data_IF_150242577101
#
_entry.id   IF_150242577101
#
_cell.length_a   1.000
_cell.length_b   1.000
_cell.length_c   1.000
_cell.angle_alpha   90.00
_cell.angle_beta   90.00
_cell.angle_gamma   90.00
#
_symmetry.space_group_name_H-M   'P 1'
#
loop_
_entity.id
_entity.type
_entity.pdbx_description
1 polymer ?
#
# COMPACT_ATOMS: atom_id res chain seq x y z
N UNK A 1 19.97 63.91 26.74
CA UNK A 1 18.80 64.40 27.45
C UNK A 1 17.79 64.46 26.19
N UNK A 2 16.48 63.79 26.32
CA UNK A 2 15.29 63.39 25.41
C UNK A 2 15.65 62.65 23.90
N UNK A 3 14.57 61.99 23.74
CA UNK A 3 13.75 61.48 24.57
C UNK A 3 12.54 61.01 23.16
N UNK A 4 11.84 59.25 23.43
CA UNK A 4 10.87 59.18 22.93
C UNK A 4 10.17 58.55 21.58
N UNK A 5 10.17 56.84 21.89
CA UNK A 5 9.60 55.95 21.19
C UNK A 5 7.88 56.43 21.02
N UNK A 6 7.14 56.20 20.07
CA UNK A 6 5.81 56.70 20.04
C UNK A 6 4.99 55.18 19.17
N UNK A 7 3.77 54.62 19.86
CA UNK A 7 3.35 53.18 19.61
C UNK A 7 1.80 53.63 19.09
N UNK A 8 1.16 52.35 18.87
CA UNK A 8 -0.46 52.31 18.71
C UNK A 8 -1.08 52.32 17.36
N UNK A 9 -1.37 51.15 16.47
CA UNK A 9 -2.49 50.84 17.36
C UNK A 9 -3.82 51.03 16.38
N UNK A 10 -4.61 50.40 15.49
CA UNK A 10 -5.94 50.37 15.54
C UNK A 10 -6.32 48.98 14.90
N UNK A 11 -6.83 47.57 15.66
CA UNK A 11 -8.25 47.89 16.10
C UNK A 11 -8.86 47.00 15.10
N UNK A 12 -9.77 45.70 15.72
CA UNK A 12 -10.08 44.87 14.92
C UNK A 12 -11.88 45.50 14.69
N UNK A 13 -12.47 44.30 13.94
CA UNK A 13 -13.54 44.57 13.61
C UNK A 13 -13.65 43.41 12.73
N UNK A 14 -14.72 42.05 13.11
CA UNK A 14 -15.26 41.26 12.57
C UNK A 14 -16.98 41.38 13.25
N UNK A 15 -18.23 40.94 12.75
CA UNK A 15 -18.22 40.26 11.62
C UNK A 15 -19.61 40.34 10.58
N UNK A 16 -19.53 39.54 9.50
CA UNK A 16 -20.65 39.10 8.87
C UNK A 16 -21.27 37.72 7.84
N UNK A 17 -21.02 36.20 8.58
CA UNK A 17 -22.22 35.62 7.91
C UNK A 17 -22.19 36.01 6.33
N UNK A 18 -21.68 34.55 5.79
CA UNK A 18 -22.18 33.85 4.11
C UNK A 18 -21.19 32.52 3.78
N UNK A 19 -21.86 31.41 3.76
CA UNK A 19 -21.77 30.24 3.17
C UNK A 19 -20.51 29.26 3.48
N UNK A 20 -20.88 28.28 3.93
CA UNK A 20 -20.54 27.27 4.02
C UNK A 20 -20.53 26.72 2.39
N UNK A 21 -19.00 26.49 1.66
CA UNK A 21 -18.84 25.42 0.84
C UNK A 21 -18.23 24.28 1.62
N UNK A 22 -18.77 23.55 1.79
CA UNK A 22 -18.16 22.33 2.64
C UNK A 22 -17.59 21.83 0.90
N UNK A 23 -16.55 22.30 0.62
CA UNK A 23 -15.58 21.75 -0.14
C UNK A 23 -14.95 20.14 0.50
N UNK A 24 -15.76 19.15 -0.37
CA UNK A 24 -15.58 17.85 -0.03
C UNK A 24 -13.96 17.25 0.39
N UNK A 25 -13.79 16.59 1.73
CA UNK A 25 -12.75 16.15 1.69
C UNK A 25 -13.03 14.47 1.61
N UNK A 26 -12.59 14.39 0.07
CA UNK A 26 -12.29 13.17 -0.34
C UNK A 26 -11.35 12.90 0.30
N UNK A 27 -12.14 11.65 1.99
CA UNK A 27 -10.73 10.57 2.34
C UNK A 27 -10.40 9.84 1.20
N UNK A 28 -9.50 9.92 0.02
CA UNK A 28 -8.68 8.94 0.03
C UNK A 28 -7.24 8.44 0.30
N UNK A 29 -7.48 7.37 1.62
CA UNK A 29 -6.34 7.06 1.72
C UNK A 29 -6.19 5.96 1.21
N UNK A 30 -4.66 6.22 0.33
CA UNK A 30 -3.49 5.22 0.98
C UNK A 30 -3.57 4.13 -0.39
N UNK A 31 -2.90 4.07 -1.48
CA UNK A 31 -2.12 3.44 -2.42
C UNK A 31 -0.69 4.18 -2.67
N UNK A 32 -0.30 4.34 -1.92
CA UNK A 32 1.26 4.94 -1.98
C UNK A 32 1.77 3.39 -2.88
N UNK A 33 1.84 2.86 -3.68
CA UNK A 33 2.33 1.88 -4.62
C UNK A 33 4.14 2.08 -4.02
N UNK A 34 4.59 1.27 -3.24
CA UNK A 34 5.22 0.48 -2.97
C UNK A 34 6.15 -0.28 -3.86
N UNK A 35 7.00 0.14 -4.85
CA UNK A 35 8.17 -0.71 -5.70
C UNK A 35 9.27 -1.00 -4.83
N UNK A 36 9.23 -2.63 -4.62
CA UNK A 36 10.38 -2.72 -3.69
C UNK A 36 11.55 -3.20 -5.15
N UNK A 37 12.92 -2.81 -4.99
CA UNK A 37 13.82 -3.24 -5.43
C UNK A 37 14.42 -4.26 -5.19
N UNK A 38 15.58 -4.95 -5.69
CA UNK A 38 16.59 -5.77 -5.28
C UNK A 38 17.74 -5.49 -6.40
N UNK A 39 18.98 -5.77 -5.05
CA UNK A 39 19.94 -5.11 -5.79
C UNK A 39 21.22 -6.71 -6.85
N UNK A 40 21.14 -6.07 -7.69
CA UNK A 40 21.75 -7.06 -8.79
C UNK A 40 23.45 -7.37 -9.05
N UNK A 41 23.89 -8.19 -9.11
CA UNK A 41 25.37 -8.34 -9.22
C UNK A 41 25.41 -7.04 -10.03
N UNK A 42 27.05 -6.23 -9.60
CA UNK A 42 27.47 -5.45 -9.72
C UNK A 42 27.45 -4.00 -9.00
N UNK A 43 26.13 -4.17 -7.94
CA UNK A 43 26.24 -3.21 -6.76
C UNK A 43 27.18 -3.77 -5.68
N UNK A 44 27.62 -2.59 -5.28
CA UNK A 44 29.33 -2.92 -4.33
C UNK A 44 29.31 -1.23 -3.55
N UNK A 45 30.19 -1.50 -2.67
CA UNK A 45 30.36 -0.58 -1.52
C UNK A 45 32.10 -0.74 -1.76
N UNK A 46 32.67 0.75 -1.82
CA UNK A 46 34.44 1.00 -1.97
C UNK A 46 34.44 1.97 -0.84
N UNK A 47 35.29 1.47 -0.02
CA UNK A 47 36.07 2.50 1.05
C UNK A 47 37.01 2.63 0.56
N UNK A 48 37.50 4.14 0.30
CA UNK A 48 38.56 4.96 -0.11
C UNK A 48 39.50 5.59 0.62
N UNK A 49 40.75 5.51 1.64
CA UNK A 49 41.47 6.45 1.95
C UNK A 49 42.48 6.99 1.51
N UNK A 50 42.01 8.48 0.88
CA UNK A 50 43.15 9.37 0.29
C UNK A 50 44.24 9.78 1.11
N UNK A 51 44.16 9.81 2.43
CA UNK A 51 45.20 10.31 2.79
C UNK A 51 45.71 9.31 3.69
N UNK A 52 45.51 7.90 3.71
CA UNK A 52 46.64 6.95 3.55
C UNK A 52 47.21 6.91 3.21
N UNK A 53 48.77 6.66 4.13
CA UNK A 53 49.93 6.00 3.78
C UNK A 53 50.10 4.43 3.83
N UNK A 54 50.69 3.80 2.16
CA UNK A 54 50.25 4.01 1.11
C UNK A 54 48.44 4.08 0.98
N UNK A 55 47.76 4.59 0.13
CA UNK A 55 46.20 4.82 -0.49
C UNK A 55 45.90 3.86 -0.21
N UNK A 56 44.47 3.54 0.49
CA UNK A 56 44.11 2.66 0.37
C UNK A 56 42.50 2.44 -0.24
N UNK A 57 42.10 1.22 -1.25
CA UNK A 57 40.84 0.98 -1.63
C UNK A 57 40.73 -0.07 -1.49
N UNK A 58 39.29 -0.72 -0.79
CA UNK A 58 38.68 -1.66 -1.01
C UNK A 58 37.08 -1.54 -1.55
N UNK A 59 36.76 -2.68 -2.24
CA UNK A 59 35.38 -2.41 -2.95
C UNK A 59 34.66 -4.20 -2.02
N UNK A 60 33.74 -4.10 -2.16
CA UNK A 60 32.86 -5.58 -1.48
C UNK A 60 31.95 -5.30 -2.67
N UNK A 61 30.88 -6.75 -2.65
CA UNK A 61 30.02 -6.55 -3.71
C UNK A 61 28.59 -6.31 -2.60
N UNK A 62 26.91 -5.90 -2.70
CA UNK A 62 26.35 -5.60 -1.90
C UNK A 62 25.25 -6.61 -2.54
N UNK A 63 24.45 -6.77 -1.06
CA UNK A 63 22.81 -7.58 -1.79
C UNK A 63 22.18 -6.87 -0.82
N UNK A 64 20.50 -6.93 -1.44
CA UNK A 64 19.77 -6.51 0.07
C UNK A 64 18.81 -5.88 -1.03
N UNK A 65 17.48 -5.50 -0.38
CA UNK A 65 16.27 -4.80 -0.99
C UNK A 65 15.87 -3.24 -0.42
N UNK A 66 15.53 -2.86 -0.99
CA UNK A 66 14.46 -1.36 -0.37
C UNK A 66 13.53 -0.79 -1.07
N UNK A 67 12.66 -0.05 -0.56
CA UNK A 67 11.23 0.16 -0.80
C UNK A 67 11.53 1.83 -1.20
N UNK A 68 10.56 1.63 -2.57
CA UNK A 68 10.68 2.86 -3.08
C UNK A 68 8.93 3.44 -3.09
N UNK A 69 8.49 4.38 -2.25
CA UNK A 69 7.04 5.05 -2.37
C UNK A 69 7.04 6.06 -3.13
N UNK A 70 5.83 6.50 -3.94
CA UNK A 70 5.49 7.63 -4.64
C UNK A 70 4.97 8.75 -3.51
N UNK A 71 5.43 9.87 -3.56
CA UNK A 71 5.30 11.06 -2.48
C UNK A 71 3.73 11.51 -3.43
N UNK A 72 2.87 11.23 -2.93
CA UNK A 72 1.61 12.44 -3.02
C UNK A 72 1.89 13.82 -2.57
N UNK A 73 2.11 14.78 -3.91
CA UNK A 73 1.42 15.93 -3.20
C UNK A 73 2.92 16.90 -3.06
N UNK A 74 4.26 15.97 -3.44
CA UNK A 74 5.32 16.76 -3.97
C UNK A 74 5.40 17.86 -4.69
N UNK A 75 5.82 19.33 -4.35
CA UNK A 75 6.13 20.55 -5.61
C UNK A 75 6.70 19.98 -6.97
N UNK A 76 7.88 18.88 -6.48
CA UNK A 76 8.17 18.81 -7.35
C UNK A 76 8.17 17.31 -7.97
N UNK A 77 7.40 16.97 -9.34
CA UNK A 77 7.31 15.82 -9.91
C UNK A 77 8.50 14.97 -9.91
N UNK A 78 8.20 13.56 -9.89
CA UNK A 78 8.96 12.65 -10.27
C UNK A 78 10.22 12.77 -8.85
N UNK A 79 9.97 12.94 -7.87
CA UNK A 79 10.58 12.75 -6.41
C UNK A 79 9.72 11.06 -6.01
N UNK A 80 10.56 10.75 -5.44
CA UNK A 80 9.74 9.48 -4.80
C UNK A 80 10.88 8.95 -3.38
N UNK A 81 9.89 8.49 -2.73
CA UNK A 81 10.33 8.32 -1.23
C UNK A 81 11.09 6.85 -1.02
N UNK A 82 12.36 7.12 -0.33
CA UNK A 82 13.19 5.77 0.05
C UNK A 82 12.74 5.37 1.26
N UNK A 83 11.82 4.35 1.87
CA UNK A 83 11.47 4.15 3.20
C UNK A 83 11.98 3.35 4.33
N UNK A 84 12.92 2.29 3.46
CA UNK A 84 13.67 1.41 4.29
C UNK A 84 14.82 1.17 2.66
N UNK A 85 15.95 0.86 3.66
CA UNK A 85 16.99 0.45 2.52
C UNK A 85 18.01 -0.15 3.73
N UNK A 86 18.02 -1.17 3.30
CA UNK A 86 19.38 -2.38 4.26
C UNK A 86 19.97 -3.21 2.93
N UNK A 87 21.05 -2.27 3.33
CA UNK A 87 21.96 -3.15 2.29
C UNK A 87 23.35 -4.09 2.94
N UNK A 88 23.89 -5.23 2.70
CA UNK A 88 24.88 -6.01 3.39
C UNK A 88 25.81 -6.16 2.76
N UNK A 89 26.86 -6.33 2.76
CA UNK A 89 28.27 -6.95 2.16
C UNK A 89 28.88 -8.05 3.79
N UNK A 90 30.43 -8.43 3.24
CA UNK A 90 30.72 -9.17 4.25
C UNK A 90 31.14 -8.29 5.62
N UNK A 91 31.44 -6.73 5.36
CA UNK A 91 32.17 -6.14 6.28
C UNK A 91 31.01 -4.92 6.62
N UNK A 92 30.12 -4.52 5.57
CA UNK A 92 29.49 -3.47 5.82
C UNK A 92 27.96 -3.63 5.91
N UNK A 93 27.35 -3.11 6.89
CA UNK A 93 25.83 -3.00 7.10
C UNK A 93 25.21 -1.78 6.72
N UNK A 94 24.54 -1.71 5.85
CA UNK A 94 24.05 -0.63 5.22
C UNK A 94 22.70 0.38 5.62
N UNK A 95 22.43 0.74 6.43
CA UNK A 95 20.60 0.85 7.01
C UNK A 95 20.17 2.60 6.47
N UNK A 96 19.16 2.52 5.77
CA UNK A 96 18.68 4.10 6.05
C UNK A 96 17.45 4.70 5.48
N UNK A 97 17.17 5.79 4.78
CA UNK A 97 16.22 6.47 4.16
C UNK A 97 16.43 7.65 3.19
N UNK A 98 15.84 8.14 2.10
CA UNK A 98 16.62 8.84 1.27
C UNK A 98 15.38 9.13 0.52
N UNK A 99 15.93 9.44 -0.72
CA UNK A 99 15.03 10.28 -1.95
C UNK A 99 16.06 9.85 -3.01
N UNK A 100 15.28 9.74 -4.08
CA UNK A 100 15.28 9.29 -5.40
C UNK A 100 14.54 10.42 -6.44
N UNK A 101 14.99 11.69 -7.19
CA UNK A 101 14.74 11.90 -8.17
C UNK A 101 15.01 11.57 -9.60
N UNK A 102 13.64 11.42 -10.39
CA UNK A 102 13.63 11.32 -11.84
C UNK A 102 14.28 13.18 -12.33
N UNK A 103 14.49 13.20 -13.41
CA UNK A 103 14.54 14.51 -14.39
C UNK A 103 14.51 14.42 -15.65
N UNK A 104 12.80 14.02 -15.90
CA UNK A 104 12.43 13.37 -17.33
C UNK A 104 13.12 12.06 -17.31
N UNK A 105 13.01 11.64 -18.56
CA UNK A 105 13.34 10.61 -18.92
C UNK A 105 14.99 9.86 -18.64
N UNK A 106 15.89 10.46 -18.92
CA UNK A 106 17.00 10.30 -19.02
C UNK A 106 17.95 10.91 -18.17
N UNK A 107 17.39 11.71 -16.71
CA UNK A 107 18.30 11.86 -15.63
C UNK A 107 18.19 11.57 -14.48
N UNK A 108 18.45 11.28 -13.12
CA UNK A 108 18.52 10.70 -11.54
C UNK A 108 19.63 11.64 -11.36
N UNK A 109 18.87 11.55 -9.58
CA UNK A 109 19.49 11.96 -8.53
C UNK A 109 19.49 11.25 -7.26
N UNK A 110 20.32 10.55 -6.24
CA UNK A 110 19.89 10.41 -5.34
C UNK A 110 20.56 10.92 -4.03
N UNK A 111 19.82 10.87 -3.14
CA UNK A 111 20.53 11.23 -1.27
C UNK A 111 19.70 10.27 -0.59
N UNK A 112 20.70 9.90 0.36
CA UNK A 112 20.20 8.50 1.40
C UNK A 112 21.34 9.18 2.69
N UNK A 113 20.11 9.18 3.80
CA UNK A 113 20.65 9.35 4.95
C UNK A 113 21.20 7.73 5.34
N UNK A 114 22.21 7.37 5.84
CA UNK A 114 22.17 6.46 6.06
C UNK A 114 22.96 5.88 7.49
N UNK A 115 23.17 4.81 8.03
CA UNK A 115 24.10 4.08 8.86
C UNK A 115 25.19 3.22 8.17
N UNK A 116 26.09 3.56 8.50
CA UNK A 116 27.22 2.05 7.84
C UNK A 116 27.99 1.67 9.33
N UNK A 117 27.54 0.41 9.41
CA UNK A 117 28.07 -0.36 10.91
C UNK A 117 27.60 0.26 12.35
N UNK A 118 26.20 1.03 11.65
CA UNK A 118 26.32 1.98 12.78
C UNK A 118 26.85 3.58 13.23
N UNK A 119 27.24 4.44 12.13
CA UNK A 119 27.66 5.31 12.27
C UNK A 119 27.45 6.29 10.98
N UNK A 120 26.51 6.97 11.45
CA UNK A 120 25.76 7.96 10.29
C UNK A 120 26.63 8.39 9.26
N UNK A 121 26.17 7.75 8.09
CA UNK A 121 26.68 8.98 6.73
C UNK A 121 26.22 9.70 5.20
N UNK A 122 26.19 10.44 5.35
CA UNK A 122 25.13 10.55 4.09
C UNK A 122 25.78 10.92 2.64
N UNK A 123 25.15 9.97 1.82
CA UNK A 123 25.74 9.42 0.41
C UNK A 123 24.80 10.29 -0.74
N UNK A 124 25.22 10.83 -1.41
CA UNK A 124 25.25 12.15 -2.80
C UNK A 124 25.39 11.27 -3.84
N UNK A 125 24.68 11.63 -4.86
CA UNK A 125 24.84 11.32 -6.63
C UNK A 125 26.02 12.68 -7.11
N UNK A 126 26.01 13.52 -6.15
CA UNK A 126 26.17 14.83 -6.44
C UNK A 126 25.71 15.30 -7.79
N UNK A 127 26.31 15.68 -9.05
CA UNK A 127 25.64 15.11 -10.25
C UNK A 127 24.45 14.56 -10.57
N UNK A 128 23.79 15.02 -11.72
CA UNK A 128 22.52 13.88 -12.15
C UNK A 128 23.24 13.37 -13.08
N UNK A 129 23.23 12.04 -12.93
CA UNK A 129 22.86 10.86 -13.91
C UNK A 129 22.58 10.23 -14.62
N UNK A 130 23.33 9.88 -15.53
CA UNK A 130 22.17 9.63 -17.11
C UNK A 130 21.44 8.32 -16.10
N UNK A 131 20.48 7.68 -16.83
CA UNK A 131 19.62 6.69 -16.57
C UNK A 131 19.99 5.62 -17.73
N UNK A 132 20.66 4.41 -17.21
CA UNK A 132 20.84 3.07 -18.32
C UNK A 132 19.50 2.22 -18.99
N UNK A 133 19.34 2.37 -20.01
CA UNK A 133 18.40 1.56 -20.28
C UNK A 133 16.80 1.81 -20.84
N UNK A 134 16.94 3.04 -20.58
CA UNK A 134 15.72 3.51 -21.32
C UNK A 134 15.06 3.75 -22.62
N UNK A 135 14.06 2.85 -22.65
CA UNK A 135 13.73 3.08 -24.14
C UNK A 135 12.82 4.33 -24.13
N UNK A 136 12.84 4.54 -25.51
CA UNK A 136 11.73 6.07 -25.80
C UNK A 136 10.12 5.47 -25.01
N UNK A 137 9.66 6.20 -24.57
CA UNK A 137 8.43 6.28 -24.98
C UNK A 137 7.04 6.07 -23.90
N UNK A 138 8.04 5.93 -21.97
CA UNK A 138 6.51 5.63 -21.22
C UNK A 138 7.11 6.54 -20.44
N UNK A 139 5.84 7.40 -19.77
CA UNK A 139 6.42 8.18 -18.08
C UNK A 139 6.26 7.23 -17.44
N UNK A 140 6.44 5.80 -17.06
CA UNK A 140 6.45 5.15 -16.06
C UNK A 140 7.39 5.71 -14.98
N UNK A 141 6.73 6.03 -13.72
CA UNK A 141 7.10 6.46 -12.57
C UNK A 141 8.45 6.00 -11.62
N UNK A 142 8.77 4.79 -11.92
CA UNK A 142 9.91 3.65 -11.37
C UNK A 142 10.31 3.23 -12.69
N UNK A 143 11.28 2.89 -13.02
CA UNK A 143 12.33 1.97 -14.08
C UNK A 143 12.14 0.83 -13.66
N UNK A 144 12.29 -0.25 -14.65
CA UNK A 144 12.31 -2.06 -14.30
C UNK A 144 13.91 -2.14 -13.41
N UNK A 145 14.67 -1.44 -14.02
CA UNK A 145 16.06 -1.41 -13.09
C UNK A 145 16.54 -0.04 -13.59
N UNK A 146 17.68 0.14 -12.82
CA UNK A 146 19.20 1.39 -12.81
C UNK A 146 20.00 1.12 -11.81
N UNK A 147 20.88 1.91 -12.56
CA UNK A 147 22.60 2.58 -12.28
C UNK A 147 22.56 3.24 -11.55
N UNK A 148 23.20 3.63 -10.31
CA UNK A 148 23.73 5.18 -10.12
C UNK A 148 24.88 5.17 -8.96
N UNK A 149 25.64 5.70 -8.82
CA UNK A 149 26.65 6.04 -8.32
C UNK A 149 26.60 7.15 -7.05
N UNK A 150 26.72 7.08 -5.87
CA UNK A 150 26.54 7.68 -4.47
C UNK A 150 27.81 8.02 -3.97
N UNK A 151 28.49 8.84 -3.69
CA UNK A 151 29.50 8.94 -2.50
C UNK A 151 29.04 9.64 -1.48
N UNK A 152 30.06 9.30 -0.39
CA UNK A 152 29.90 9.98 1.12
C UNK A 152 30.93 11.01 0.73
N UNK A 153 30.99 12.42 1.79
CA UNK A 153 32.08 13.55 2.19
C UNK A 153 33.21 12.45 2.52
N UNK A 154 34.18 13.05 2.61
CA UNK A 154 34.38 12.33 3.69
C UNK A 154 34.50 12.20 5.13
N UNK A 155 34.42 11.08 5.96
CA UNK A 155 34.20 10.91 7.55
C UNK A 155 35.54 10.20 7.94
N UNK A 156 36.24 11.33 8.80
CA UNK A 156 37.14 10.70 9.52
C UNK A 156 38.64 10.40 8.28
N UNK A 157 38.81 11.35 7.28
CA UNK A 157 39.43 10.98 6.51
C UNK A 157 39.66 9.86 5.21
N UNK A 158 38.04 9.11 5.15
CA UNK A 158 37.74 7.66 4.73
C UNK A 158 36.58 8.73 4.08
N UNK A 159 36.30 8.43 2.41
CA UNK A 159 35.14 7.81 1.79
C UNK A 159 34.64 7.05 1.47
N UNK A 160 33.15 6.60 1.01
CA UNK A 160 32.83 5.37 0.72
C UNK A 160 32.11 5.78 -0.71
N UNK A 161 32.17 4.89 -1.95
CA UNK A 161 31.65 4.68 -3.17
C UNK A 161 30.49 4.15 -2.83
N UNK A 162 29.35 3.76 -3.07
CA UNK A 162 28.32 2.96 -3.06
C UNK A 162 27.55 3.29 -4.37
N UNK A 163 27.94 2.22 -5.28
CA UNK A 163 27.25 1.24 -6.99
C UNK A 163 26.01 0.81 -6.14
N UNK A 164 24.87 1.06 -6.77
CA UNK A 164 23.37 0.44 -6.50
C UNK A 164 23.11 -0.03 -8.28
N UNK A 165 22.97 -1.24 -8.63
CA UNK A 165 22.75 -1.51 -9.67
C UNK A 165 21.54 -2.23 -8.97
N UNK A 166 20.33 -2.16 -9.49
CA UNK A 166 19.21 -2.66 -9.03
C UNK A 166 17.79 -2.94 -10.04
N UNK A 167 16.75 -3.87 -9.94
CA UNK A 167 15.85 -4.01 -10.67
C UNK A 167 14.75 -4.10 -10.09
N UNK A 168 13.61 -3.57 -10.27
CA UNK A 168 12.47 -3.96 -9.48
C UNK A 168 12.32 -4.97 -9.49
N UNK A 169 11.51 -5.55 -8.11
CA UNK A 169 10.68 -7.21 -8.08
C UNK A 169 9.54 -6.74 -8.18
N UNK A 170 8.72 -6.83 -9.41
CA UNK A 170 7.39 -6.70 -9.87
C UNK A 170 6.55 -7.44 -8.60
N UNK A 171 5.78 -7.23 -8.59
CA UNK A 171 4.71 -7.75 -7.08
C UNK A 171 3.96 -8.45 -8.16
N UNK A 172 4.38 -9.64 -8.17
CA UNK A 172 3.81 -11.36 -9.12
C UNK A 172 2.91 -11.19 -8.27
N UNK A 173 1.07 -10.47 -8.67
CA UNK A 173 0.27 -10.97 -8.35
C UNK A 173 0.10 -11.99 -8.45
N UNK A 174 -0.15 -12.71 -8.04
CA UNK A 174 -0.83 -14.46 -8.28
C UNK A 174 -2.14 -14.11 -9.11
N UNK A 175 -1.89 -14.83 -10.02
CA UNK A 175 -3.21 -15.30 -10.76
C UNK A 175 -3.62 -16.94 -10.53
N UNK A 176 -4.20 -17.01 -9.72
CA UNK A 176 -4.61 -18.48 -9.21
C UNK A 176 -5.38 -19.25 -10.12
N UNK A 177 -6.09 -18.93 -11.31
CA UNK A 177 -6.97 -19.28 -12.17
C UNK A 177 -6.33 -19.38 -13.35
N UNK A 178 -5.68 -18.58 -13.82
CA UNK A 178 -5.00 -18.30 -14.90
C UNK A 178 -5.57 -18.03 -16.03
N UNK A 179 -6.24 -16.81 -15.66
CA UNK A 179 -7.67 -15.90 -16.49
C UNK A 179 -6.64 -14.99 -17.20
N UNK A 180 -5.69 -14.40 -16.78
CA UNK A 180 -4.83 -13.33 -17.18
C UNK A 180 -5.09 -11.79 -16.08
N UNK A 181 -6.14 -11.95 -15.08
CA UNK A 181 -6.33 -11.17 -14.00
C UNK A 181 -5.48 -11.24 -12.98
N UNK A 182 -4.87 -10.22 -12.48
CA UNK A 182 -4.18 -10.21 -10.97
C UNK A 182 -5.24 -10.97 -9.55
N UNK A 183 -4.88 -11.44 -9.25
CA UNK A 183 -5.46 -12.15 -7.96
C UNK A 183 -6.30 -10.78 -6.91
N UNK A 184 -5.28 -9.26 -7.01
CA UNK A 184 -5.47 -8.47 -6.30
C UNK A 184 -6.70 -7.56 -7.09
N UNK A 185 -6.63 -7.74 -8.57
CA UNK A 185 -7.93 -7.11 -9.19
C UNK A 185 -8.78 -7.59 -9.83
N UNK A 186 -8.87 -9.08 -9.30
CA UNK A 186 -9.65 -9.99 -9.44
C UNK A 186 -11.04 -10.18 -9.07
N UNK A 187 -12.20 -10.24 -9.41
CA UNK A 187 -13.39 -10.00 -8.84
C UNK A 187 -13.95 -12.08 -8.43
N UNK A 188 -12.90 -12.70 -9.29
CA UNK A 188 -13.05 -13.97 -9.08
C UNK A 188 -12.29 -15.17 -8.97
N UNK A 189 -11.32 -14.87 -7.45
CA UNK A 189 -9.80 -15.14 -7.64
C UNK A 189 -9.28 -16.69 -7.57
N UNK A 190 -10.25 -17.25 -7.61
CA UNK A 190 -10.39 -19.11 -8.12
C UNK A 190 -11.57 -19.44 -8.66
N UNK A 191 -11.91 -18.18 -9.89
CA UNK A 191 -12.89 -18.90 -11.01
C UNK A 191 -12.36 -18.15 -11.92
N UNK A 192 -11.56 -18.50 -13.02
CA UNK A 192 -11.66 -17.61 -14.64
C UNK A 192 -12.51 -17.14 -14.94
N UNK A 193 -12.75 -15.87 -15.21
CA UNK A 193 -13.22 -14.93 -15.66
C UNK A 193 -12.30 -13.68 -16.10
N UNK A 194 -11.97 -13.52 -17.65
CA UNK A 194 -10.84 -12.66 -18.21
C UNK A 194 -12.06 -11.34 -18.36
N UNK A 195 -13.52 -11.48 -18.47
CA UNK A 195 -14.33 -10.74 -18.74
C UNK A 195 -14.71 -9.65 -17.79
N UNK A 196 -14.33 -10.40 -16.38
CA UNK A 196 -14.50 -9.16 -15.18
C UNK A 196 -15.97 -8.86 -15.43
N UNK A 197 -17.57 -8.99 -15.75
CA UNK A 197 -18.30 -9.05 -15.82
C UNK A 197 -18.98 -9.64 -14.21
N UNK A 198 -19.82 -8.10 -13.93
CA UNK A 198 -20.31 -8.05 -12.54
C UNK A 198 -21.52 -7.22 -12.59
N UNK A 199 -23.07 -8.34 -12.84
CA UNK A 199 -24.41 -7.36 -13.08
C UNK A 199 -24.90 -6.81 -12.64
N UNK A 200 -24.70 -7.26 -11.35
CA UNK A 200 -25.43 -6.40 -9.73
C UNK A 200 -24.66 -5.49 -9.10
N UNK A 201 -23.41 -5.25 -9.55
CA UNK A 201 -22.25 -4.87 -9.05
C UNK A 201 -21.95 -4.65 -7.51
N UNK A 202 -21.91 -5.42 -6.92
CA UNK A 202 -21.47 -5.89 -5.52
C UNK A 202 -20.08 -6.46 -5.44
N UNK A 203 -19.52 -6.13 -6.38
CA UNK A 203 -17.90 -6.90 -6.18
C UNK A 203 -17.63 -8.50 -6.83
N UNK A 204 -18.64 -8.80 -6.83
CA UNK A 204 -18.01 -10.35 -7.07
C UNK A 204 -18.81 -10.94 -8.35
N UNK A 205 -17.73 -11.24 -8.85
CA UNK A 205 -17.92 -11.39 -10.75
C UNK A 205 -19.14 -12.62 -10.67
N UNK A 206 -19.71 -12.31 -12.25
CA UNK A 206 -20.86 -13.47 -12.27
C UNK A 206 -20.75 -14.94 -12.48
N UNK A 207 -19.32 -15.08 -12.71
CA UNK A 207 -18.89 -16.14 -12.70
C UNK A 207 -19.00 -17.38 -11.39
N UNK A 208 -18.47 -16.49 -10.21
CA UNK A 208 -18.54 -16.91 -9.11
C UNK A 208 -19.43 -16.62 -8.11
N UNK A 209 -20.19 -15.39 -8.33
CA UNK A 209 -21.64 -14.84 -7.56
C UNK A 209 -22.75 -16.08 -8.49
N UNK A 210 -23.21 -16.62 -6.95
CA UNK A 210 -24.58 -17.20 -6.49
C UNK A 210 -26.03 -16.37 -6.79
N UNK A 211 -25.94 -14.73 -5.99
CA UNK A 211 -27.30 -14.04 -5.81
C UNK A 211 -27.24 -12.93 -6.46
N UNK A 212 -27.29 -13.38 -7.98
CA UNK A 212 -26.97 -12.07 -8.99
C UNK A 212 -27.97 -10.74 -9.04
N UNK A 213 -28.81 -11.10 -8.29
CA UNK A 213 -29.98 -9.74 -7.73
C UNK A 213 -29.41 -8.67 -6.23
N UNK A 214 -28.20 -9.32 -6.02
CA UNK A 214 -27.74 -8.80 -4.38
C UNK A 214 -27.60 -7.13 -5.30
N UNK A 215 -27.98 -5.97 -4.06
CA UNK A 215 -27.58 -5.15 -4.15
C UNK A 215 -26.56 -3.90 -4.48
N UNK A 216 -26.34 -3.41 -5.15
CA UNK A 216 -25.02 -2.65 -5.60
C UNK A 216 -24.09 -2.29 -4.73
N UNK A 217 -23.06 -2.35 -4.20
CA UNK A 217 -21.92 -2.66 -3.32
C UNK A 217 -22.74 -3.07 -1.82
N UNK A 218 -23.29 -3.90 -2.09
CA UNK A 218 -23.85 -5.01 -0.83
C UNK A 218 -22.58 -5.75 0.12
N UNK A 219 -22.37 -5.41 1.31
CA UNK A 219 -21.64 -6.23 1.69
C UNK A 219 -21.63 -7.70 1.92
N UNK A 220 -21.66 -8.33 0.83
CA UNK A 220 -21.36 -9.93 0.41
C UNK A 220 -20.24 -10.51 0.94
N UNK A 221 -20.85 -12.32 0.69
CA UNK A 221 -19.44 -13.11 1.32
C UNK A 221 -19.23 -13.42 -0.18
N UNK A 222 -17.87 -14.30 -0.41
CA UNK A 222 -17.01 -14.84 -1.72
C UNK A 222 -17.82 -15.47 -2.85
N UNK A 223 -19.37 -15.44 -2.58
CA UNK A 223 -20.29 -16.02 -3.79
C UNK A 223 -20.86 -14.87 -3.88
N UNK A 224 -21.27 -13.76 -3.73
CA UNK A 224 -21.90 -12.80 -4.08
C UNK A 224 -23.23 -12.30 -2.93
N UNK A 225 -23.68 -13.64 -2.42
CA UNK A 225 -24.37 -13.69 -1.38
C UNK A 225 -24.44 -12.86 0.18
N UNK A 226 -25.59 -11.78 0.30
CA UNK A 226 -25.73 -11.05 1.25
C UNK A 226 -26.06 -12.19 2.64
N UNK A 227 -25.91 -11.51 3.21
CA UNK A 227 -26.07 -12.41 4.45
C UNK A 227 -27.71 -13.02 4.99
N UNK A 228 -28.55 -11.70 4.47
CA UNK A 228 -30.29 -11.85 4.32
C UNK A 228 -30.41 -13.29 3.05
N UNK A 229 -29.82 -12.85 1.80
CA UNK A 229 -29.95 -14.03 0.93
C UNK A 229 -29.45 -15.16 1.54
N UNK A 230 -28.43 -15.40 1.92
CA UNK A 230 -27.75 -17.06 2.76
C UNK A 230 -29.01 -17.13 3.82
N UNK A 231 -29.62 -16.44 4.71
CA UNK A 231 -30.28 -17.31 5.80
C UNK A 231 -31.45 -16.05 5.92
N UNK A 232 -32.53 -16.54 4.94
CA UNK A 232 -33.86 -15.86 4.58
C UNK A 232 -34.83 -15.81 5.65
N UNK A 233 -35.43 -14.66 5.83
CA UNK A 233 -36.62 -15.41 7.49
C UNK A 233 -37.72 -16.35 6.78
N UNK A 234 -38.05 -16.31 6.02
CA UNK A 234 -38.95 -17.19 4.99
C UNK A 234 -38.45 -18.54 5.75
N UNK A 235 -36.83 -18.80 6.01
CA UNK A 235 -36.95 -20.11 5.85
C UNK A 235 -35.26 -20.76 5.29
N UNK A 236 -34.91 -21.61 5.15
CA UNK A 236 -33.93 -22.04 4.46
C UNK A 236 -34.44 -22.26 2.68
N UNK A 237 -35.25 -22.20 2.57
CA UNK A 237 -35.78 -22.77 1.31
C UNK A 237 -37.35 -21.92 0.87
N UNK A 238 -37.50 -21.54 -0.81
CA UNK A 238 -38.96 -21.11 -0.78
C UNK A 238 -39.90 -21.80 -0.28
N UNK A 239 -40.36 -21.38 0.56
CA UNK A 239 -41.89 -21.98 1.30
C UNK A 239 -42.24 -22.71 2.36
N UNK A 240 -40.62 -23.02 2.63
CA UNK A 240 -40.44 -24.06 4.17
C UNK A 240 -39.34 -22.86 5.11
N UNK A 241 -40.68 -22.81 6.66
CA UNK A 241 -39.68 -22.49 7.87
C UNK A 241 -38.45 -22.58 8.52
N UNK A 242 -37.79 -21.66 9.09
CA UNK A 242 -36.88 -22.35 10.18
C UNK A 242 -37.56 -23.72 11.28
N UNK A 243 -37.05 -24.30 11.12
CA UNK A 243 -37.59 -25.42 12.58
C UNK A 243 -37.21 -25.07 13.76
N UNK A 244 -35.74 -24.33 14.02
CA UNK A 244 -35.99 -23.87 15.37
C UNK A 244 -35.03 -21.83 14.99
N UNK A 245 -34.74 -21.53 16.06
CA UNK A 245 -34.04 -20.30 16.68
C UNK A 245 -32.57 -20.67 16.34
N UNK A 246 -32.14 -21.88 16.86
CA UNK A 246 -30.90 -22.54 16.96
C UNK A 246 -30.70 -22.96 15.42
N UNK A 247 -31.49 -23.34 14.60
CA UNK A 247 -30.96 -23.30 13.16
C UNK A 247 -30.67 -22.25 12.17
N UNK A 248 -31.68 -21.33 12.64
CA UNK A 248 -31.28 -20.10 11.95
C UNK A 248 -30.02 -19.42 12.13
N UNK A 249 -30.10 -19.48 13.79
CA UNK A 249 -28.28 -18.83 14.23
C UNK A 249 -27.21 -19.67 13.72
N UNK A 250 -27.44 -21.11 13.12
CA UNK A 250 -26.58 -22.09 12.71
C UNK A 250 -25.97 -21.50 11.16
N UNK A 251 -27.36 -21.24 10.30
CA UNK A 251 -26.93 -20.54 9.24
C UNK A 251 -26.54 -19.52 9.38
N UNK A 252 -26.80 -18.15 9.59
CA UNK A 252 -26.02 -16.85 10.31
C UNK A 252 -24.55 -16.94 10.66
N UNK A 253 -23.97 -18.00 11.73
CA UNK A 253 -22.64 -18.14 11.93
C UNK A 253 -21.97 -18.84 10.98
N UNK A 254 -22.44 -20.04 9.95
CA UNK A 254 -21.64 -20.41 9.05
C UNK A 254 -21.58 -19.56 8.10
N UNK A 255 -22.48 -18.64 7.27
CA UNK A 255 -22.20 -17.64 6.44
C UNK A 255 -21.37 -16.66 7.13
N UNK A 256 -21.57 -15.91 8.07
CA UNK A 256 -20.14 -14.99 8.69
C UNK A 256 -18.86 -15.91 8.90
N UNK A 257 -18.57 -16.71 9.48
CA UNK A 257 -17.46 -17.73 9.20
C UNK A 257 -16.90 -17.87 7.69
N UNK A 258 -17.82 -18.19 6.82
CA UNK A 258 -17.25 -17.67 5.13
C UNK A 258 -16.77 -16.42 4.68
N UNK A 259 -17.04 -15.24 5.64
CA UNK A 259 -16.77 -13.76 5.13
C UNK A 259 -15.34 -13.72 6.14
N UNK A 260 -15.07 -14.65 7.11
CA UNK A 260 -14.56 -14.49 7.55
C UNK A 260 -13.29 -14.82 7.34
N UNK A 261 -13.61 -16.33 6.72
CA UNK A 261 -12.49 -16.89 6.50
C UNK A 261 -11.61 -16.25 4.79
N UNK A 262 -12.46 -15.39 4.17
CA UNK A 262 -12.28 -14.82 3.08
C UNK A 262 -11.75 -13.18 3.74
N UNK A 263 -11.28 -13.02 4.71
CA UNK A 263 -10.68 -11.72 5.54
C UNK A 263 -11.71 -10.50 5.56
N UNK A 264 -12.83 -10.46 5.08
CA UNK A 264 -13.68 -9.42 4.69
C UNK A 264 -14.71 -8.91 6.06
N UNK A 265 -14.23 -10.02 6.93
CA UNK A 265 -14.50 -9.62 8.67
C UNK A 265 -13.68 -9.97 9.49
N UNK A 266 -13.71 -9.14 10.62
CA UNK A 266 -12.80 -9.83 12.05
C UNK A 266 -13.57 -10.18 12.74
N UNK A 267 -13.32 -10.88 13.78
CA UNK A 267 -13.55 -11.69 14.89
C UNK A 267 -14.55 -11.26 15.68
N UNK A 268 -14.69 -9.82 16.12
CA UNK A 268 -15.96 -8.88 16.52
C UNK A 268 -16.80 -8.77 15.80
N UNK A 269 -16.18 -7.90 14.56
CA UNK A 269 -17.44 -8.07 13.75
C UNK A 269 -18.75 -9.18 13.42
N UNK A 270 -17.86 -10.04 13.13
CA UNK A 270 -19.08 -11.45 13.01
C UNK A 270 -19.51 -11.16 14.60
N UNK A 271 -18.96 -11.54 15.42
CA UNK A 271 -19.92 -11.60 17.10
C UNK A 271 -20.84 -10.80 16.50
N UNK A 272 -20.48 -9.50 16.18
CA UNK A 272 -21.57 -8.05 16.18
C UNK A 272 -23.01 -8.27 15.31
N UNK A 273 -22.35 -8.53 14.01
CA UNK A 273 -23.12 -8.89 13.29
C UNK A 273 -24.07 -10.44 13.69
N UNK A 274 -23.28 -11.04 14.09
CA UNK A 274 -24.45 -12.46 14.62
C UNK A 274 -25.53 -12.27 15.92
N UNK A 275 -24.95 -11.17 16.86
CA UNK A 275 -25.87 -10.74 17.63
C UNK A 275 -26.91 -9.40 17.27
N UNK A 276 -26.75 -9.25 16.05
CA UNK A 276 -27.86 -8.18 15.58
C UNK A 276 -28.72 -9.05 14.42
N UNK A 277 -28.39 -9.90 13.78
CA UNK A 277 -29.29 -10.95 13.33
C UNK A 277 -30.16 -11.66 13.98
N UNK A 278 -29.78 -12.35 14.85
CA UNK A 278 -30.32 -13.50 16.67
C UNK A 278 -31.29 -12.07 16.75
N UNK A 279 -31.20 -10.73 17.13
CA UNK A 279 -31.77 -9.98 17.72
C UNK A 279 -33.04 -9.05 16.77
N UNK A 280 -33.25 -9.61 14.82
CA UNK A 280 -33.52 -9.02 14.18
C UNK A 280 -35.26 -9.67 14.29
N UNK A 281 -36.15 -8.58 13.26
CA UNK A 281 -37.45 -9.45 13.61
C UNK A 281 -37.64 -10.90 13.54
N UNK A 282 -37.01 -10.88 12.22
CA UNK A 282 -36.31 -12.84 12.05
C UNK A 282 -36.14 -13.68 12.97
N UNK A 283 -35.43 -13.16 13.95
CA UNK A 283 -34.33 -14.06 15.05
C UNK A 283 -35.49 -14.16 16.27
N UNK A 284 -36.20 -12.95 16.60
CA UNK A 284 -37.17 -12.34 17.34
C UNK A 284 -38.30 -13.66 17.09
N UNK A 285 -38.84 -13.94 15.88
CA UNK A 285 -40.23 -14.51 15.22
C UNK A 285 -39.93 -15.87 15.58
N UNK A 286 -38.64 -16.21 15.60
CA UNK A 286 -38.44 -18.03 15.79
C UNK A 286 -38.06 -18.39 17.19
N UNK A 287 -37.72 -17.10 18.25
CA UNK A 287 -37.41 -17.44 19.42
C UNK A 287 -38.92 -17.38 20.37
N UNK A 288 -39.95 -16.86 19.97
CA UNK A 288 -41.65 -17.08 19.99
C UNK A 288 -41.75 -18.18 19.83
N UNK A 289 -41.58 -18.96 18.77
CA UNK A 289 -42.43 -20.30 18.41
C UNK A 289 -41.70 -21.44 19.20
N UNK A 290 -40.21 -21.28 19.68
CA UNK A 290 -39.68 -22.05 20.30
C UNK A 290 -39.83 -22.32 22.05
N UNK A 291 -40.75 -21.13 22.29
CA UNK A 291 -40.95 -21.13 23.74
C UNK A 291 -42.75 -21.19 24.25
N UNK A 292 -43.21 -22.11 22.81
CA UNK A 292 -44.76 -22.86 22.58
C UNK A 292 -44.50 -24.19 22.74
#
# INVERSE_FOLDING_TARGET
>A
MSGLVCWLLVRWQRPLVGSLAALLVSSVPSVSSAVRYELLPGSSVTLACFTCSPPQSQSEPLRGTFEVSSMIGADAPGVVAISSLELRSRRFTITGHGFWQRFGLMRQAMVLEATINGRKVRFTSGRRQRMGGAAEGTPEVSPSSFSIVLSSGPVEGTSHILVIVARAVEQQSSDRDADGVADASDNCPDVANASQEDGDADGVGDACDRCADTAPNAEVGPDGCSLEQRCPCAGPRDGEAWSSFREYGRCVARALRQMQRAGKLTPEEARSRLKRALRSECGRALLVLAQR
#
